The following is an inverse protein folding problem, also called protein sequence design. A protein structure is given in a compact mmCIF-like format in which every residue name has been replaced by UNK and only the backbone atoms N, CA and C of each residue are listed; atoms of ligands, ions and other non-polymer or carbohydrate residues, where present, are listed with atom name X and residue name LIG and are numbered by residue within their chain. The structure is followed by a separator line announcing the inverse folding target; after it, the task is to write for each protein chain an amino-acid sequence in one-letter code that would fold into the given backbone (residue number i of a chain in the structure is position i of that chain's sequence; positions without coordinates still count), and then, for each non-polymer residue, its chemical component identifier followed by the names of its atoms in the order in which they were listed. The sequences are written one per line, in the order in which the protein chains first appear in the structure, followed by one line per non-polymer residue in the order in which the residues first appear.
data_IF_898200232740
#
_entry.id   IF_898200232740
#
_cell.length_a   1.000
_cell.length_b   1.000
_cell.length_c   1.000
_cell.angle_alpha   90.00
_cell.angle_beta   90.00
_cell.angle_gamma   90.00
#
_symmetry.space_group_name_H-M   'P 1'
#
loop_
_entity.id
_entity.type
_entity.pdbx_description
1 polymer ?
#
# COMPACT_ATOMS: atom_id res chain seq x y z
N UNK A 1 50.75 18.68 -22.05
CA UNK A 1 50.23 17.64 -21.86
C UNK A 1 48.95 17.89 -22.12
N UNK A 2 47.71 16.98 -22.93
CA UNK A 2 46.29 17.84 -22.75
C UNK A 2 45.73 16.45 -22.00
N UNK A 3 44.50 16.90 -21.34
CA UNK A 3 43.65 15.69 -21.05
C UNK A 3 42.74 15.09 -22.04
N UNK A 4 42.47 13.67 -21.98
CA UNK A 4 41.41 13.34 -23.12
C UNK A 4 40.18 14.17 -23.46
N UNK A 5 40.08 14.63 -24.72
CA UNK A 5 39.02 15.23 -24.76
C UNK A 5 37.86 14.50 -25.12
N UNK A 6 36.69 15.59 -25.14
CA UNK A 6 35.15 14.83 -24.91
C UNK A 6 34.83 13.60 -26.22
N UNK A 7 35.49 13.79 -27.30
CA UNK A 7 34.71 12.50 -27.95
C UNK A 7 35.31 11.71 -27.61
N UNK A 8 36.36 11.63 -27.62
CA UNK A 8 37.28 10.37 -27.04
C UNK A 8 36.75 9.66 -26.15
N UNK A 9 36.68 10.54 -24.75
CA UNK A 9 36.13 10.32 -23.49
C UNK A 9 34.92 9.75 -23.74
N UNK A 10 33.96 10.02 -24.37
CA UNK A 10 32.37 9.75 -24.90
C UNK A 10 32.62 8.64 -25.24
N UNK A 11 33.53 8.35 -26.59
CA UNK A 11 33.73 6.62 -27.17
C UNK A 11 33.91 5.94 -26.01
N UNK A 12 35.06 5.72 -25.51
CA UNK A 12 35.84 5.15 -24.86
C UNK A 12 34.73 4.80 -23.62
N UNK A 13 34.01 5.92 -23.21
CA UNK A 13 32.93 5.47 -21.70
C UNK A 13 31.59 4.41 -22.26
N UNK A 14 31.45 4.68 -23.42
CA UNK A 14 29.92 3.96 -24.31
C UNK A 14 30.97 2.89 -24.60
N UNK A 15 32.02 2.06 -24.99
CA UNK A 15 32.69 1.00 -25.03
C UNK A 15 32.34 0.46 -23.77
N UNK A 16 32.66 0.93 -22.29
CA UNK A 16 32.92 0.37 -21.73
C UNK A 16 31.95 0.32 -20.81
N UNK A 17 30.75 0.74 -21.20
CA UNK A 17 29.34 0.43 -20.38
C UNK A 17 28.87 -1.15 -20.73
N UNK A 18 28.39 -1.49 -19.98
CA UNK A 18 27.71 -2.76 -19.97
C UNK A 18 25.95 -3.10 -19.69
N UNK A 19 25.57 -1.56 -19.59
CA UNK A 19 24.21 -1.88 -20.48
C UNK A 19 24.04 -0.67 -21.48
N UNK A 20 23.01 -1.23 -22.26
CA UNK A 20 22.30 -0.06 -23.19
C UNK A 20 21.53 0.66 -22.43
N UNK A 21 21.52 1.87 -22.19
CA UNK A 21 20.34 2.63 -21.42
C UNK A 21 19.65 3.30 -22.28
N UNK A 22 18.54 2.80 -22.33
CA UNK A 22 17.71 3.81 -23.37
C UNK A 22 17.14 5.13 -22.92
N UNK A 23 17.75 5.21 -21.73
CA UNK A 23 17.28 6.57 -21.01
C UNK A 23 18.28 7.90 -21.40
N UNK A 24 18.31 9.20 -21.56
CA UNK A 24 19.04 10.05 -22.33
C UNK A 24 19.69 10.50 -20.81
N UNK A 25 20.80 10.10 -19.69
CA UNK A 25 21.59 10.49 -19.02
C UNK A 25 22.59 11.47 -19.30
N UNK A 26 23.08 12.35 -18.78
CA UNK A 26 24.03 13.35 -19.03
C UNK A 26 25.23 13.39 -17.79
N UNK A 27 26.62 13.14 -18.54
CA UNK A 27 27.52 12.91 -17.51
C UNK A 27 28.37 14.35 -17.39
N UNK A 28 28.13 15.12 -16.54
CA UNK A 28 29.34 16.33 -16.34
C UNK A 28 30.68 16.07 -15.68
N UNK A 29 31.67 16.12 -16.35
CA UNK A 29 33.08 16.11 -15.94
C UNK A 29 33.55 17.18 -15.84
N UNK A 30 34.15 17.88 -14.72
CA UNK A 30 34.60 19.08 -14.15
C UNK A 30 36.76 18.55 -13.70
N UNK A 31 37.32 18.73 -14.41
CA UNK A 31 38.88 18.78 -14.00
C UNK A 31 39.20 20.16 -13.71
N UNK A 32 40.04 20.11 -12.69
CA UNK A 32 40.86 21.29 -12.11
C UNK A 32 41.93 21.09 -11.60
N UNK A 33 42.96 21.55 -11.43
CA UNK A 33 44.09 21.88 -10.83
C UNK A 33 44.56 22.22 -9.82
N UNK A 34 44.54 21.91 -8.90
CA UNK A 34 44.60 22.48 -7.64
C UNK A 34 45.92 21.98 -6.46
N UNK A 35 46.67 23.08 -6.28
CA UNK A 35 47.94 22.60 -5.25
C UNK A 35 48.90 21.44 -5.41
N UNK A 36 49.04 21.26 -6.79
CA UNK A 36 49.40 20.09 -7.15
C UNK A 36 48.95 19.00 -8.11
N UNK A 37 47.21 18.52 -7.79
CA UNK A 37 46.52 17.31 -7.70
C UNK A 37 45.92 17.50 -8.87
N UNK A 38 45.64 17.30 -9.09
CA UNK A 38 44.17 16.75 -10.28
C UNK A 38 43.04 15.91 -9.48
N UNK A 39 41.80 17.14 -9.63
CA UNK A 39 40.53 17.12 -8.62
C UNK A 39 39.56 17.12 -9.61
N UNK A 40 39.08 15.98 -9.73
CA UNK A 40 37.86 15.24 -10.88
C UNK A 40 36.43 15.65 -9.73
N UNK A 41 35.54 16.50 -10.35
CA UNK A 41 34.12 16.36 -10.38
C UNK A 41 32.93 15.44 -10.93
N UNK A 42 32.65 14.38 -11.07
CA UNK A 42 31.39 13.60 -11.86
C UNK A 42 30.76 13.73 -11.71
N UNK A 43 29.03 14.22 -11.91
CA UNK A 43 27.97 14.71 -11.64
C UNK A 43 27.29 13.79 -12.60
N UNK A 44 25.96 13.38 -12.83
CA UNK A 44 25.32 12.71 -13.33
C UNK A 44 24.04 13.20 -13.12
N UNK A 45 23.03 13.37 -14.44
CA UNK A 45 21.79 13.97 -14.26
C UNK A 45 20.81 13.52 -15.31
N UNK A 46 19.81 13.51 -14.38
CA UNK A 46 18.76 12.39 -15.35
C UNK A 46 17.69 13.88 -16.51
N UNK A 47 16.94 13.50 -17.25
CA UNK A 47 16.56 14.31 -18.52
C UNK A 47 15.87 15.41 -17.80
N UNK A 48 15.53 15.30 -16.43
CA UNK A 48 14.47 16.18 -16.24
C UNK A 48 16.25 17.62 -15.53
N UNK A 49 17.08 16.96 -15.51
CA UNK A 49 18.20 18.21 -15.33
C UNK A 49 18.30 17.82 -13.83
N UNK A 50 17.42 16.91 -12.75
CA UNK A 50 18.06 16.52 -11.24
C UNK A 50 19.04 15.89 -11.34
N UNK A 51 20.01 16.06 -10.45
CA UNK A 51 21.13 15.73 -9.91
C UNK A 51 21.01 13.93 -9.38
N UNK A 52 21.59 13.14 -9.93
CA UNK A 52 21.21 11.71 -9.46
C UNK A 52 23.02 10.86 -8.74
N UNK A 53 23.76 11.33 -8.94
CA UNK A 53 25.01 11.42 -8.51
C UNK A 53 26.22 12.25 -8.53
N UNK A 54 26.73 12.36 -7.48
CA UNK A 54 28.10 12.71 -7.66
C UNK A 54 29.30 12.04 -7.23
N UNK A 55 30.51 12.15 -7.56
CA UNK A 55 32.01 11.60 -7.10
C UNK A 55 32.92 12.45 -7.01
N UNK A 56 33.46 13.18 -6.02
CA UNK A 56 34.77 13.50 -6.01
C UNK A 56 36.36 12.64 -5.99
N UNK A 57 37.00 13.05 -7.14
CA UNK A 57 38.38 12.29 -7.14
C UNK A 57 39.34 13.28 -7.05
N UNK A 58 40.26 12.68 -6.48
CA UNK A 58 41.58 13.54 -6.20
C UNK A 58 43.01 12.92 -6.91
N UNK A 59 43.60 13.33 -7.72
CA UNK A 59 44.99 12.51 -8.45
C UNK A 59 45.62 13.00 -8.38
N UNK A 60 46.76 12.93 -7.65
CA UNK A 60 48.35 13.73 -7.57
C UNK A 60 49.30 12.98 -8.62
N UNK A 61 49.09 12.25 -9.72
CA UNK A 61 49.76 12.04 -11.23
C UNK A 61 50.01 13.72 -11.50
N UNK A 62 51.15 13.81 -12.30
CA UNK A 62 52.08 14.98 -12.57
C UNK A 62 51.61 14.89 -14.17
N UNK A 63 51.13 14.00 -15.08
CA UNK A 63 50.23 13.66 -15.99
C UNK A 63 48.38 13.69 -16.06
N UNK A 64 48.21 13.99 -16.86
CA UNK A 64 46.75 14.08 -16.70
C UNK A 64 45.85 12.57 -17.75
N UNK A 65 46.92 12.03 -18.45
CA UNK A 65 47.20 11.46 -19.23
C UNK A 65 47.17 10.00 -18.26
N UNK A 66 47.42 9.86 -17.42
CA UNK A 66 47.42 8.68 -16.36
C UNK A 66 45.92 8.64 -15.51
N UNK A 67 44.97 9.80 -15.90
CA UNK A 67 44.17 9.64 -15.32
C UNK A 67 42.70 9.10 -16.44
N UNK A 68 43.16 8.77 -17.58
CA UNK A 68 42.45 8.60 -19.13
C UNK A 68 41.77 7.57 -18.57
N UNK A 69 42.41 6.38 -18.13
CA UNK A 69 41.53 5.21 -17.73
C UNK A 69 41.00 4.94 -16.64
N UNK A 70 41.32 5.80 -15.64
CA UNK A 70 40.87 5.68 -14.25
C UNK A 70 39.50 6.67 -15.15
N UNK A 71 39.61 7.63 -15.53
CA UNK A 71 38.24 8.30 -15.85
C UNK A 71 37.32 7.56 -16.66
N UNK A 72 38.10 6.85 -17.69
CA UNK A 72 36.88 5.98 -18.57
C UNK A 72 36.37 4.88 -17.19
N UNK A 73 36.64 4.21 -16.39
CA UNK A 73 36.26 3.45 -15.87
C UNK A 73 35.27 4.09 -14.35
N UNK A 74 35.70 4.96 -14.05
CA UNK A 74 34.94 5.10 -12.80
C UNK A 74 33.72 6.06 -13.39
N UNK A 75 33.95 6.76 -14.67
CA UNK A 75 32.93 7.51 -15.61
C UNK A 75 31.73 5.82 -15.82
N UNK A 76 32.22 4.98 -16.05
CA UNK A 76 31.35 3.98 -16.79
C UNK A 76 30.82 3.34 -15.48
N UNK A 77 31.11 3.00 -14.55
CA UNK A 77 30.95 2.68 -12.96
C UNK A 77 29.67 3.47 -12.52
N UNK A 78 29.75 4.93 -12.50
CA UNK A 78 29.01 5.65 -11.73
C UNK A 78 27.87 5.56 -12.87
N UNK A 79 27.50 5.70 -14.14
CA UNK A 79 26.61 5.66 -15.26
C UNK A 79 25.75 4.08 -14.85
N UNK A 80 26.40 3.10 -15.13
CA UNK A 80 25.83 1.55 -14.76
C UNK A 80 25.09 1.58 -13.56
N UNK A 81 25.64 2.07 -12.39
CA UNK A 81 24.98 2.25 -10.91
C UNK A 81 23.91 3.65 -11.25
N UNK A 82 23.82 4.74 -11.80
CA UNK A 82 23.03 5.52 -11.96
C UNK A 82 21.72 4.64 -13.16
N UNK A 83 22.28 4.20 -13.59
CA UNK A 83 20.62 3.21 -14.83
C UNK A 83 20.07 2.52 -14.13
N UNK A 84 20.92 1.39 -12.66
CA UNK A 84 20.42 0.62 -12.07
C UNK A 84 19.64 1.54 -10.87
N UNK A 85 20.03 1.97 -10.13
CA UNK A 85 18.99 3.40 -9.50
C UNK A 85 17.84 3.85 -9.59
N UNK A 86 17.80 4.17 -11.51
CA UNK A 86 17.01 5.12 -11.81
C UNK A 86 15.36 3.83 -12.43
N UNK A 87 16.07 2.61 -12.79
CA UNK A 87 15.55 1.25 -13.12
C UNK A 87 15.13 0.95 -11.70
N UNK A 88 15.53 0.79 -10.56
CA UNK A 88 14.30 0.48 -9.31
C UNK A 88 13.88 1.48 -8.73
N UNK A 89 13.96 2.79 -8.61
CA UNK A 89 12.67 3.83 -8.66
C UNK A 89 11.68 3.80 -9.90
N UNK A 90 11.78 3.29 -10.79
CA UNK A 90 10.77 3.25 -12.09
C UNK A 90 10.03 2.00 -11.44
N UNK A 91 10.90 0.79 -11.30
CA UNK A 91 10.46 -0.08 -11.07
C UNK A 91 9.06 -0.09 -9.70
N UNK A 92 9.78 0.84 -8.84
CA UNK A 92 8.81 1.05 -7.41
C UNK A 92 7.53 1.93 -7.63
N UNK A 93 7.99 3.21 -8.69
CA UNK A 93 6.86 3.72 -9.28
C UNK A 93 6.00 2.51 -9.70
N UNK A 94 6.50 1.89 -10.55
CA UNK A 94 4.78 1.21 -11.19
C UNK A 94 4.63 0.09 -10.25
N UNK A 95 5.08 -0.15 -8.71
CA UNK A 95 4.37 -0.98 -8.23
C UNK A 95 3.19 -0.20 -7.12
N UNK A 96 3.38 1.29 -7.57
CA UNK A 96 2.11 2.06 -6.99
C UNK A 96 1.13 2.21 -7.82
N UNK A 97 0.33 1.38 -6.71
CA UNK A 97 -1.13 1.87 -7.70
C UNK A 97 -2.51 2.37 -6.59
N UNK A 98 -3.68 2.68 -7.21
CA UNK A 98 -4.67 2.75 -6.53
C UNK A 98 -5.50 1.84 -7.40
N UNK A 99 -6.96 0.78 -6.77
CA UNK A 99 -7.84 0.50 -7.41
C UNK A 99 -9.22 0.86 -6.46
N UNK A 100 -10.21 0.88 -7.22
CA UNK A 100 -11.42 1.08 -6.92
C UNK A 100 -11.93 -0.15 -7.05
N UNK A 101 -13.02 -0.79 -6.37
CA UNK A 101 -14.03 -2.48 -6.44
C UNK A 101 -15.07 -2.52 -5.69
N UNK A 102 -15.96 -3.25 -5.91
CA UNK A 102 -16.95 -3.53 -5.25
C UNK A 102 -16.66 -4.79 -4.19
N UNK A 103 -16.71 -5.32 -3.51
CA UNK A 103 -16.81 -6.41 -2.82
C UNK A 103 -18.20 -7.09 -1.90
N UNK A 104 -18.05 -8.11 -1.69
CA UNK A 104 -19.19 -8.78 -0.94
C UNK A 104 -18.56 -9.82 0.24
N UNK A 105 -19.07 -9.80 1.08
CA UNK A 105 -18.32 -10.65 2.00
C UNK A 105 -19.36 -11.38 3.61
N UNK A 106 -19.17 -12.62 3.84
CA UNK A 106 -20.08 -12.99 4.96
C UNK A 106 -19.22 -12.53 6.11
N UNK A 107 -20.24 -11.95 7.33
CA UNK A 107 -19.90 -12.03 8.59
C UNK A 107 -20.30 -12.80 9.46
N UNK A 108 -20.03 -13.85 10.78
CA UNK A 108 -20.00 -14.41 11.25
C UNK A 108 -19.91 -14.18 12.54
N UNK A 109 -20.79 -14.06 13.84
CA UNK A 109 -20.77 -14.28 15.21
C UNK A 109 -20.65 -12.54 15.50
N UNK A 110 -21.00 -11.84 14.53
CA UNK A 110 -21.09 -10.41 14.80
C UNK A 110 -22.90 -9.92 15.53
N UNK A 111 -23.48 -10.52 15.00
CA UNK A 111 -24.72 -10.19 15.09
C UNK A 111 -25.18 -11.72 15.32
N UNK A 112 -26.58 -12.11 15.22
CA UNK A 112 -27.06 -12.99 16.12
C UNK A 112 -26.90 -14.83 15.30
N UNK A 113 -27.24 -13.80 14.03
CA UNK A 113 -26.72 -15.03 12.67
C UNK A 113 -26.09 -14.18 11.76
N UNK A 114 -25.17 -15.54 10.83
CA UNK A 114 -24.43 -14.13 9.81
C UNK A 114 -25.02 -14.10 9.00
N UNK A 115 -24.49 -12.81 8.53
CA UNK A 115 -24.67 -11.39 7.49
C UNK A 115 -24.10 -11.25 6.60
N UNK A 116 -24.74 -11.15 5.21
CA UNK A 116 -24.06 -10.78 4.38
C UNK A 116 -23.47 -9.14 3.59
N UNK A 117 -22.54 -8.60 3.82
CA UNK A 117 -22.00 -7.46 3.52
C UNK A 117 -22.01 -6.91 1.95
N UNK A 118 -22.26 -5.97 1.33
CA UNK A 118 -21.82 -5.54 -0.03
C UNK A 118 -20.93 -4.45 0.71
N UNK A 119 -20.13 -3.90 -0.08
CA UNK A 119 -19.17 -3.00 0.19
C UNK A 119 -18.41 -2.59 -1.22
N UNK A 120 -18.21 -1.12 -0.77
CA UNK A 120 -17.42 -0.32 -2.13
C UNK A 120 -15.95 -0.49 -1.59
N UNK A 121 -15.05 -0.46 -2.17
CA UNK A 121 -13.61 -1.06 -1.44
C UNK A 121 -12.61 0.44 -2.33
N UNK A 122 -11.97 1.28 -1.60
CA UNK A 122 -10.74 1.72 -2.24
C UNK A 122 -9.45 1.19 -1.75
N UNK A 123 -8.62 0.56 -2.82
CA UNK A 123 -7.43 0.46 -1.99
C UNK A 123 -6.37 1.06 -2.71
N UNK A 124 -4.77 0.86 -2.30
CA UNK A 124 -3.76 1.60 -2.73
C UNK A 124 -2.56 0.34 -2.25
N UNK A 125 -1.73 0.07 -3.13
CA UNK A 125 -0.45 -0.50 -2.93
C UNK A 125 0.85 -0.08 -3.18
N UNK A 126 1.74 0.02 -2.17
CA UNK A 126 2.88 0.37 -2.97
C UNK A 126 3.30 -0.74 -2.30
N UNK A 127 5.03 -1.64 -3.45
CA UNK A 127 5.39 -2.65 -2.87
C UNK A 127 4.17 -3.85 -2.36
N UNK A 128 5.31 -4.27 -1.10
CA UNK A 128 4.38 -5.15 -0.23
C UNK A 128 3.53 -4.58 0.71
N UNK A 129 3.17 -3.44 0.73
CA UNK A 129 1.96 -2.38 1.41
C UNK A 129 0.94 -2.66 0.30
N UNK A 130 -0.63 -3.21 1.12
CA UNK A 130 -1.76 -3.22 0.89
C UNK A 130 -2.39 -2.20 1.66
N UNK A 131 -2.94 -1.28 1.48
CA UNK A 131 -4.21 -0.57 2.37
C UNK A 131 -5.46 -0.32 1.80
N UNK A 132 -6.44 -1.02 2.41
CA UNK A 132 -7.82 -0.66 2.21
C UNK A 132 -8.82 -0.38 2.87
N UNK A 133 -9.51 0.76 2.10
CA UNK A 133 -10.21 1.18 2.69
C UNK A 133 -11.72 1.37 2.29
N UNK A 134 -12.72 0.65 2.91
CA UNK A 134 -13.91 -0.01 3.02
C UNK A 134 -15.26 0.81 3.58
N UNK A 135 -16.43 0.82 2.61
CA UNK A 135 -17.60 1.45 3.20
C UNK A 135 -18.82 0.14 2.43
N UNK A 136 -19.20 -0.08 4.03
CA UNK A 136 -20.24 -1.58 3.77
C UNK A 136 -21.34 -1.66 4.46
N UNK A 137 -21.91 -1.90 3.35
CA UNK A 137 -24.12 -1.80 4.20
C UNK A 137 -23.79 -3.06 4.23
N UNK A 138 -24.42 -3.99 5.32
CA UNK A 138 -24.92 -4.71 5.47
C UNK A 138 -26.11 -5.37 5.74
N UNK A 139 -26.18 -6.76 4.91
CA UNK A 139 -27.89 -6.71 4.77
C UNK A 139 -28.54 -7.21 5.94
N UNK A 140 -30.15 -6.99 5.73
CA UNK A 140 -31.09 -6.51 6.80
C UNK A 140 -30.99 -8.25 7.65
N UNK A 141 -31.16 -8.47 9.15
CA UNK A 141 -31.19 -9.63 9.39
C UNK A 141 -32.34 -9.68 10.48
N UNK A 142 -33.34 -10.49 9.98
CA UNK A 142 -34.53 -10.07 10.84
C UNK A 142 -34.26 -11.87 11.50
N UNK A 143 -34.28 -11.08 13.07
CA UNK A 143 -34.05 -12.25 14.31
C UNK A 143 -35.62 -11.98 14.78
N UNK A 144 -36.11 -12.76 15.29
CA UNK A 144 -37.39 -13.38 16.28
C UNK A 144 -37.12 -12.32 17.90
N UNK A 145 -37.91 -11.83 18.13
CA UNK A 145 -37.91 -11.31 19.41
C UNK A 145 -39.09 -11.40 20.18
N UNK A 146 -39.00 -11.42 21.19
CA UNK A 146 -39.72 -11.93 22.43
C UNK A 146 -41.66 -11.93 21.92
N UNK A 147 -41.72 -10.55 21.25
CA UNK A 147 -43.39 -10.30 20.55
C UNK A 147 -42.93 -9.91 19.21
N UNK A 148 -42.44 -10.36 18.65
CA UNK A 148 -42.36 -9.68 17.39
C UNK A 148 -41.32 -9.93 16.57
N UNK A 149 -40.69 -9.26 15.26
CA UNK A 149 -39.13 -9.33 14.67
C UNK A 149 -38.18 -8.01 14.97
N UNK A 150 -36.89 -8.21 14.75
CA UNK A 150 -36.13 -7.15 14.81
C UNK A 150 -35.33 -7.31 13.65
N UNK A 151 -35.07 -6.08 13.20
CA UNK A 151 -34.56 -6.32 11.47
C UNK A 151 -32.89 -5.49 11.98
N UNK A 152 -31.96 -5.95 12.28
CA UNK A 152 -30.99 -5.24 12.49
C UNK A 152 -29.97 -4.92 11.05
N UNK A 153 -29.77 -4.05 10.81
CA UNK A 153 -28.93 -3.62 9.72
C UNK A 153 -27.58 -2.88 10.15
N UNK A 154 -26.20 -2.75 9.90
CA UNK A 154 -24.80 -2.16 10.13
C UNK A 154 -24.84 -1.85 8.89
N UNK A 155 -23.92 -0.14 8.93
CA UNK A 155 -23.34 0.36 8.52
C UNK A 155 -21.88 0.78 8.97
N UNK A 156 -20.43 0.43 7.96
CA UNK A 156 -19.56 0.26 8.39
C UNK A 156 -18.45 0.93 7.59
N UNK A 157 -17.66 1.59 8.26
CA UNK A 157 -16.39 1.91 7.25
C UNK A 157 -15.39 0.97 7.72
N UNK A 158 -14.25 0.78 7.46
CA UNK A 158 -13.42 -0.49 7.31
C UNK A 158 -12.21 0.54 7.02
N UNK A 159 -11.26 0.05 7.43
CA UNK A 159 -9.72 0.23 7.07
C UNK A 159 -8.73 -0.93 7.61
N UNK A 160 -7.95 -1.28 6.50
CA UNK A 160 -7.01 -2.35 6.52
C UNK A 160 -5.86 -1.97 5.54
N UNK A 161 -4.67 -2.62 6.88
CA UNK A 161 -3.43 -2.76 6.43
C UNK A 161 -2.67 -4.20 6.74
N UNK A 162 -2.36 -4.22 5.42
CA UNK A 162 -1.37 -6.25 5.07
C UNK A 162 -0.52 -5.46 4.47
N UNK A 163 0.71 -6.51 4.73
CA UNK A 163 2.08 -7.09 4.60
C UNK A 163 2.21 -7.88 3.59
N UNK A 164 2.54 -7.88 2.50
CA UNK A 164 2.50 -9.67 1.92
C UNK A 164 4.09 -9.99 2.12
N UNK A 165 4.10 -11.08 2.75
CA UNK A 165 5.08 -11.95 3.00
C UNK A 165 5.46 -12.62 1.69
N UNK A 166 4.53 -13.32 1.04
CA UNK A 166 4.53 -13.93 0.03
C UNK A 166 4.14 -12.81 -1.73
N UNK A 167 4.93 -12.31 -2.54
CA UNK A 167 4.59 -11.66 -3.37
C UNK A 167 5.46 -12.42 -4.46
N UNK A 168 4.54 -11.98 -5.57
CA UNK A 168 4.53 -12.28 -6.61
C UNK A 168 4.23 -11.45 -7.91
N UNK A 169 4.58 -11.29 -9.24
CA UNK A 169 3.67 -10.42 -9.96
C UNK A 169 2.34 -10.92 -10.76
N UNK A 170 1.90 -12.13 -9.67
CA UNK A 170 0.34 -12.35 -10.01
C UNK A 170 -0.48 -12.75 -9.07
N UNK A 171 0.60 -12.70 -7.57
CA UNK A 171 0.10 -13.01 -6.37
C UNK A 171 0.22 -12.52 -5.50
N UNK A 172 0.10 -12.06 -3.74
CA UNK A 172 0.43 -11.52 -3.06
C UNK A 172 -0.55 -12.36 -1.86
N UNK A 173 0.03 -12.55 -1.00
CA UNK A 173 -0.62 -13.11 0.55
C UNK A 173 0.36 -12.58 2.12
N UNK A 174 -0.79 -11.90 2.57
CA UNK A 174 0.06 -11.76 3.93
C UNK A 174 -0.84 -11.22 4.94
N UNK A 175 -0.07 -11.16 6.17
CA UNK A 175 -0.89 -10.69 7.36
C UNK A 175 -1.45 -9.34 7.34
N UNK A 176 -2.78 -9.11 7.84
CA UNK A 176 -3.50 -8.08 7.93
C UNK A 176 -3.84 -7.75 9.01
N UNK A 177 -3.65 -6.22 9.44
CA UNK A 177 -4.82 -5.43 10.56
C UNK A 177 -6.00 -4.94 10.24
N UNK A 178 -6.71 -4.91 10.44
CA UNK A 178 -8.23 -3.98 10.30
C UNK A 178 -8.92 -3.15 11.50
N UNK A 179 -9.17 -1.84 11.03
CA UNK A 179 -10.19 -1.22 12.00
C UNK A 179 -11.67 -1.09 11.16
N UNK A 180 -12.80 -0.90 12.53
CA UNK A 180 -13.95 -1.19 11.50
C UNK A 180 -14.53 -0.06 12.44
N UNK A 181 -15.22 0.67 11.97
CA UNK A 181 -16.17 1.82 12.95
C UNK A 181 -17.60 1.91 11.78
N UNK A 182 -18.38 2.28 12.94
CA UNK A 182 -19.59 1.55 12.32
C UNK A 182 -20.90 2.40 12.87
N UNK A 183 -22.02 1.70 12.96
CA UNK A 183 -23.25 1.81 13.35
C UNK A 183 -24.43 1.06 13.12
N UNK A 184 -24.58 0.50 14.33
CA UNK A 184 -25.91 -0.55 14.32
C UNK A 184 -26.93 0.31 14.56
N UNK A 185 -28.08 -0.25 13.60
CA UNK A 185 -29.62 -0.16 13.38
C UNK A 185 -30.56 -0.92 13.82
N UNK A 186 -31.26 -0.94 14.96
CA UNK A 186 -31.95 -1.65 14.90
C UNK A 186 -33.54 -0.78 14.87
N UNK A 187 -34.05 -1.77 14.17
CA UNK A 187 -35.88 -1.26 14.06
C UNK A 187 -36.40 -2.60 14.41
N UNK A 188 -37.64 -2.28 15.07
CA UNK A 188 -38.71 -3.29 15.83
C UNK A 188 -39.98 -3.06 15.03
N UNK A 189 -40.87 -4.36 14.38
CA UNK A 189 -41.89 -4.38 13.89
C UNK A 189 -42.57 -5.29 14.80
N UNK A 190 -43.90 -5.11 14.41
CA UNK A 190 -44.90 -6.02 15.36
C UNK A 190 -44.85 -5.85 16.90
N UNK A 191 -44.11 -5.06 17.62
CA UNK A 191 -44.23 -5.33 18.80
C UNK A 191 -45.11 -4.47 18.86
N UNK A 192 -45.97 -5.02 20.41
CA UNK A 192 -46.85 -3.88 21.53
C UNK A 192 -46.34 -2.58 21.72
N UNK A 193 -44.97 -2.50 21.84
CA UNK A 193 -44.32 -0.78 21.75
C UNK A 193 -44.07 -0.52 20.64
N UNK A 194 -44.17 0.98 20.67
CA UNK A 194 -44.28 1.37 19.50
C UNK A 194 -42.71 1.33 18.27
N UNK A 195 -42.77 1.33 17.49
CA UNK A 195 -41.81 0.73 16.00
C UNK A 195 -40.53 1.93 16.42
N UNK A 196 -39.73 1.58 17.11
CA UNK A 196 -38.69 2.62 17.73
C UNK A 196 -37.06 1.95 17.06
N UNK A 197 -36.88 2.87 16.31
CA UNK A 197 -35.61 2.83 15.78
C UNK A 197 -34.16 2.81 16.78
N UNK A 198 -33.29 1.88 17.12
CA UNK A 198 -32.30 2.23 18.06
C UNK A 198 -31.15 2.31 17.61
N UNK A 199 -30.00 3.32 16.92
CA UNK A 199 -29.04 3.36 16.47
C UNK A 199 -27.33 2.87 17.54
N UNK A 200 -27.08 2.80 17.67
CA UNK A 200 -25.73 2.11 18.60
C UNK A 200 -24.13 1.82 17.60
N UNK A 201 -23.12 3.03 18.49
CA UNK A 201 -21.84 3.00 17.54
C UNK A 201 -21.31 1.84 17.87
N UNK A 202 -20.34 0.81 17.09
CA UNK A 202 -19.78 0.25 16.90
C UNK A 202 -18.64 0.23 16.11
N UNK A 203 -17.34 -0.23 17.16
CA UNK A 203 -16.09 -0.34 16.76
C UNK A 203 -15.25 -1.78 16.90
N UNK A 204 -14.84 -2.21 15.97
CA UNK A 204 -14.00 -3.40 16.05
C UNK A 204 -12.74 -3.05 15.59
N UNK A 205 -11.60 -3.89 16.04
CA UNK A 205 -10.47 -4.10 15.69
C UNK A 205 -10.44 -5.35 15.33
N UNK A 206 -9.07 -6.18 14.23
CA UNK A 206 -9.33 -7.12 14.18
C UNK A 206 -7.40 -7.50 13.18
N UNK A 207 -6.99 -8.75 13.11
CA UNK A 207 -6.16 -9.32 12.81
C UNK A 207 -6.48 -10.66 11.75
N UNK A 208 -5.84 -10.93 10.69
CA UNK A 208 -5.73 -12.03 9.89
C UNK A 208 -5.37 -12.08 9.21
N UNK A 209 -5.58 -12.27 7.46
CA UNK A 209 -5.34 -12.94 6.12
C UNK A 209 -5.76 -12.00 5.48
N UNK A 210 -4.66 -11.17 4.19
CA UNK A 210 -5.49 -10.97 2.62
C UNK A 210 -4.55 -11.69 1.52
N UNK A 211 -5.15 -11.52 1.00
CA UNK A 211 -4.53 -12.13 -0.23
C UNK A 211 -4.86 -11.11 -1.30
N UNK A 212 -4.49 -11.14 -2.49
CA UNK A 212 -4.87 -10.43 -3.58
C UNK A 212 -4.33 -10.87 -4.90
N UNK A 213 -5.04 -11.34 -6.06
CA UNK A 213 -4.61 -12.39 -7.28
C UNK A 213 -4.94 -11.54 -8.63
N UNK A 214 -4.17 -11.06 -8.95
CA UNK A 214 -4.25 -10.27 -10.36
C UNK A 214 -4.61 -11.11 -11.59
N UNK A 215 -6.20 -11.07 -12.21
CA UNK A 215 -7.25 -11.58 -13.32
C UNK A 215 -6.52 -11.11 -14.58
N UNK A 216 -5.80 -9.58 -14.55
CA UNK A 216 -5.50 -9.08 -15.61
C UNK A 216 -4.54 -7.83 -15.42
N UNK A 217 -4.61 -7.24 -16.86
CA UNK A 217 -3.65 -5.61 -16.45
C UNK A 217 -4.30 -4.79 -15.59
N UNK A 218 -5.63 -4.87 -15.65
CA UNK A 218 -6.65 -3.84 -14.78
C UNK A 218 -7.77 -4.41 -13.61
N UNK A 219 -7.63 -5.82 -13.82
CA UNK A 219 -8.67 -6.49 -12.25
C UNK A 219 -7.95 -7.70 -11.44
N UNK A 220 -8.23 -7.25 -10.31
CA UNK A 220 -7.55 -7.18 -9.56
C UNK A 220 -8.66 -8.09 -8.44
N UNK A 221 -8.51 -9.52 -8.20
CA UNK A 221 -9.28 -10.14 -6.71
C UNK A 221 -8.86 -9.81 -5.53
N UNK A 222 -9.23 -9.39 -4.58
CA UNK A 222 -8.49 -9.33 -3.05
C UNK A 222 -9.41 -9.78 -2.19
N UNK A 223 -9.24 -10.94 -1.48
CA UNK A 223 -9.35 -11.14 -0.46
C UNK A 223 -8.98 -10.85 0.90
N UNK A 224 -9.87 -11.14 2.07
CA UNK A 224 -9.73 -11.00 3.15
C UNK A 224 -10.25 -12.39 4.57
N UNK A 225 -9.65 -12.84 5.46
CA UNK A 225 -10.24 -13.65 6.28
C UNK A 225 -9.60 -12.62 7.60
N UNK A 226 -10.47 -12.68 8.35
CA UNK A 226 -10.25 -11.30 9.54
C UNK A 226 -11.13 -12.08 10.84
N UNK A 227 -10.33 -12.01 12.25
CA UNK A 227 -11.03 -12.34 13.31
C UNK A 227 -10.93 -10.94 14.05
N UNK A 228 -11.95 -10.27 14.42
CA UNK A 228 -12.30 -9.20 14.70
C UNK A 228 -12.72 -8.88 16.23
N UNK A 229 -12.38 -8.19 17.02
CA UNK A 229 -12.82 -7.92 18.91
C UNK A 229 -13.85 -7.44 18.89
N UNK A 230 -14.42 -6.76 19.42
CA UNK A 230 -15.40 -6.03 19.46
C UNK A 230 -15.05 -4.82 20.30
N UNK A 231 -14.80 -4.06 20.64
CA UNK A 231 -14.14 -2.55 21.46
C UNK A 231 -15.41 -2.03 22.23
N UNK A 232 -16.60 -1.95 21.10
CA UNK A 232 -17.89 -1.48 22.14
C UNK A 232 -18.87 -2.19 22.07
N UNK A 233 -19.68 -2.82 23.46
CA UNK A 233 -20.69 -4.19 23.65
C UNK A 233 -21.49 -2.75 23.77
N UNK A 234 -22.44 -3.66 22.66
CA UNK A 234 -23.85 -3.22 22.59
C UNK A 234 -24.56 -3.91 22.88
N UNK A 235 -25.55 -3.74 23.56
CA UNK A 235 -26.68 -4.77 24.21
C UNK A 235 -27.87 -3.79 23.78
N UNK A 236 -28.74 -4.45 23.41
CA UNK A 236 -30.38 -4.36 22.68
C UNK A 236 -31.25 -4.43 23.74
N UNK A 237 -32.10 -3.43 24.86
CA UNK A 237 -32.76 -3.88 25.66
C UNK A 237 -34.40 -2.92 25.62
N UNK A 238 -35.62 -4.00 25.59
CA UNK A 238 -36.61 -3.45 25.89
C UNK A 238 -37.31 -2.84 27.03
N UNK A 239 -37.85 -1.64 27.36
CA UNK A 239 -38.13 -1.90 28.38
C UNK A 239 -39.50 -1.55 28.56
N UNK A 240 -40.22 -3.07 29.18
CA UNK A 240 -41.80 -2.96 29.30
C UNK A 240 -42.18 -3.06 30.96
N UNK A 241 -43.04 -2.15 31.22
CA UNK A 241 -43.50 -2.05 32.79
C UNK A 241 -42.23 -1.68 34.04
N UNK A 242 -40.98 -0.73 33.26
CA UNK A 242 -40.31 -0.46 34.22
C UNK A 242 -39.13 -1.47 34.89
N UNK A 243 -39.23 -2.52 33.59
CA UNK A 243 -37.92 -3.76 33.84
C UNK A 243 -37.36 -3.86 32.55
N UNK A 244 -36.09 -3.29 32.32
CA UNK A 244 -35.51 -3.11 31.52
C UNK A 244 -34.69 -4.94 30.80
N UNK A 245 -35.60 -5.57 29.49
CA UNK A 245 -35.14 -6.90 29.18
C UNK A 245 -34.35 -7.01 27.93
N UNK A 246 -33.01 -7.47 28.38
CA UNK A 246 -31.81 -7.34 27.53
C UNK A 246 -32.47 -8.63 26.21
N UNK A 247 -32.58 -7.84 25.26
CA UNK A 247 -32.97 -8.88 24.12
C UNK A 247 -32.20 -9.39 23.26
N UNK A 248 -30.80 -8.68 23.35
CA UNK A 248 -29.76 -9.34 22.56
C UNK A 248 -27.98 -8.37 22.50
N UNK A 249 -27.61 -9.37 23.14
CA UNK A 249 -26.02 -8.59 23.60
C UNK A 249 -25.12 -9.37 22.32
N UNK A 250 -24.58 -8.39 21.56
CA UNK A 250 -23.36 -8.82 20.94
C UNK A 250 -22.66 -9.47 21.16
N UNK A 251 -21.71 -10.56 20.40
CA UNK A 251 -20.48 -10.93 20.99
C UNK A 251 -19.62 -10.59 20.79
N UNK A 252 -18.20 -10.15 21.65
CA UNK A 252 -17.36 -10.01 21.61
C UNK A 252 -16.00 -10.12 20.47
N UNK A 253 -16.51 -11.19 20.00
CA UNK A 253 -15.80 -12.10 19.12
C UNK A 253 -16.14 -12.42 18.15
N UNK A 254 -15.94 -12.19 16.47
CA UNK A 254 -16.90 -12.00 15.34
C UNK A 254 -15.43 -12.50 14.35
N UNK A 255 -15.95 -13.08 12.88
CA UNK A 255 -15.03 -13.19 11.98
C UNK A 255 -15.48 -12.85 10.74
N UNK A 256 -14.51 -12.41 9.83
CA UNK A 256 -15.04 -11.70 8.60
C UNK A 256 -14.24 -12.49 7.64
#
# INVERSE_FOLDING_TARGET
SHCVDRETLTGRVHEALTTTSRGALELRVDIRLEEGAFKLTLVVFDEAGTQLTRRDLVSHSPDCRDLDETLVLVSALILDGAVAEQRARVAEAREQRWSVGLSAGGVFRVLPSAYADGSLVVGFRRGRLLALARASLGLAVSTPAIEGRMELRALTGSLALCGAVLNSRVAAVGPCGNLVVGQLRATTEDLIVANTTIRAPHVRVGAGLGGELALGRHVWFVTTAMLELALTRTSFSVNQGGVALVIHQLPAVGVR
#
